data_IF_849569332798
#
_entry.id   IF_849569332798
#
_cell.length_a   1.000
_cell.length_b   1.000
_cell.length_c   1.000
_cell.angle_alpha   90.00
_cell.angle_beta   90.00
_cell.angle_gamma   90.00
#
_symmetry.space_group_name_H-M   'P 1'
#
loop_
_entity.id
_entity.type
_entity.pdbx_description
1 polymer ?
#
# COMPACT_ATOMS: atom_id res chain seq x y z
N UNK A 1 13.42 -5.76 -37.58
CA UNK A 1 12.55 -6.73 -37.12
C UNK A 1 12.93 -6.57 -34.93
N UNK A 2 11.88 -6.53 -34.81
CA UNK A 2 11.77 -6.20 -33.42
C UNK A 2 12.20 -7.34 -32.35
N UNK A 3 13.63 -6.70 -31.36
CA UNK A 3 13.84 -6.99 -30.56
C UNK A 3 13.55 -6.18 -29.51
N UNK A 4 13.91 -6.59 -28.01
CA UNK A 4 14.02 -7.80 -27.48
C UNK A 4 13.17 -8.00 -26.16
N UNK A 5 12.83 -9.48 -26.26
CA UNK A 5 14.12 -10.48 -25.69
C UNK A 5 12.92 -11.57 -24.95
N UNK A 6 13.90 -12.24 -24.73
CA UNK A 6 13.89 -13.72 -24.21
C UNK A 6 12.28 -13.49 -22.41
N UNK A 7 11.62 -14.42 -22.43
CA UNK A 7 10.31 -14.43 -21.37
C UNK A 7 10.79 -16.03 -20.68
N UNK A 8 11.42 -15.93 -20.12
CA UNK A 8 11.43 -17.55 -19.12
C UNK A 8 11.01 -17.20 -17.32
N UNK A 9 10.03 -17.65 -17.02
CA UNK A 9 9.77 -17.31 -15.71
C UNK A 9 9.97 -18.42 -14.17
N UNK A 10 11.08 -18.98 -15.14
CA UNK A 10 11.99 -20.39 -14.02
C UNK A 10 12.13 -19.71 -12.82
N UNK A 11 11.70 -20.04 -12.22
CA UNK A 11 11.68 -19.90 -10.71
C UNK A 11 12.63 -21.22 -10.00
N UNK A 12 13.74 -20.86 -9.26
CA UNK A 12 14.64 -22.08 -8.70
C UNK A 12 14.23 -22.59 -6.94
N UNK A 13 14.72 -23.29 -7.09
CA UNK A 13 14.52 -23.80 -5.43
C UNK A 13 15.50 -22.65 -4.60
N UNK A 14 14.73 -21.91 -4.01
CA UNK A 14 15.43 -20.63 -3.50
C UNK A 14 14.84 -19.38 -3.52
N UNK A 15 13.89 -19.22 -4.63
CA UNK A 15 13.52 -17.94 -5.29
C UNK A 15 12.72 -16.85 -3.25
N UNK A 16 13.50 -16.18 -3.55
CA UNK A 16 12.90 -14.53 -2.88
C UNK A 16 12.97 -13.55 -3.84
N UNK A 17 12.50 -12.92 -4.48
CA UNK A 17 11.87 -11.47 -4.94
C UNK A 17 10.98 -11.46 -3.86
N UNK A 18 10.99 -9.60 -3.62
CA UNK A 18 10.00 -9.46 -2.59
C UNK A 18 8.36 -9.30 -3.53
N UNK A 19 7.67 -10.09 -3.08
CA UNK A 19 6.72 -10.59 -3.37
C UNK A 19 6.78 -12.28 -4.49
N UNK A 20 7.62 -12.53 -4.30
CA UNK A 20 8.31 -13.91 -4.73
C UNK A 20 7.43 -14.34 -6.54
N UNK A 21 7.05 -15.58 -6.48
CA UNK A 21 6.12 -16.26 -7.35
C UNK A 21 5.06 -14.87 -7.70
N UNK A 22 4.34 -14.13 -6.63
CA UNK A 22 3.43 -13.63 -7.05
C UNK A 22 3.62 -12.51 -8.49
N UNK A 23 5.05 -11.32 -8.45
CA UNK A 23 5.32 -10.92 -9.46
C UNK A 23 5.58 -11.52 -10.55
N UNK A 24 5.77 -12.87 -10.37
CA UNK A 24 6.48 -13.56 -11.94
C UNK A 24 5.08 -13.57 -12.52
N UNK A 25 4.05 -14.05 -11.31
CA UNK A 25 2.45 -14.00 -12.56
C UNK A 25 2.07 -13.08 -12.72
N UNK A 26 2.26 -12.01 -12.07
CA UNK A 26 2.02 -10.70 -12.26
C UNK A 26 2.85 -10.16 -13.47
N UNK A 27 3.60 -10.55 -13.64
CA UNK A 27 4.45 -9.97 -14.99
C UNK A 27 4.00 -11.03 -16.23
N UNK A 28 3.41 -12.31 -15.92
CA UNK A 28 3.15 -13.25 -17.39
C UNK A 28 1.66 -12.65 -17.36
N UNK A 29 0.96 -11.99 -16.20
CA UNK A 29 -0.53 -12.18 -17.05
C UNK A 29 -0.29 -10.50 -18.00
N UNK A 30 0.61 -9.53 -17.43
CA UNK A 30 0.69 -8.62 -18.15
C UNK A 30 0.94 -8.60 -19.76
N UNK A 31 2.12 -9.62 -19.51
CA UNK A 31 2.71 -10.21 -21.07
C UNK A 31 1.72 -10.48 -21.87
N UNK A 32 0.95 -11.61 -21.12
CA UNK A 32 -0.58 -12.28 -22.03
C UNK A 32 -1.45 -11.29 -22.59
N UNK A 33 -1.41 -10.18 -21.41
CA UNK A 33 -2.45 -8.84 -21.82
C UNK A 33 -1.96 -8.04 -23.37
N UNK A 34 -0.73 -7.66 -22.80
CA UNK A 34 0.02 -7.10 -24.49
C UNK A 34 -0.27 -7.63 -25.70
N UNK A 35 0.09 -9.32 -25.67
CA UNK A 35 0.11 -10.18 -26.67
C UNK A 35 -1.04 -10.34 -27.17
N UNK A 36 -2.71 -9.64 -27.08
CA UNK A 36 -3.81 -9.55 -27.39
C UNK A 36 -4.57 -10.78 -26.40
N UNK A 37 -4.22 -11.32 -25.47
CA UNK A 37 -4.71 -12.21 -24.89
C UNK A 37 -6.52 -11.46 -23.89
N UNK A 38 -6.81 -11.98 -23.06
CA UNK A 38 -8.17 -11.76 -22.10
C UNK A 38 -7.73 -10.10 -21.97
N UNK A 39 -8.58 -9.63 -21.60
CA UNK A 39 -8.55 -8.09 -20.78
C UNK A 39 -7.75 -8.46 -19.36
N UNK A 40 -7.24 -7.52 -19.12
CA UNK A 40 -6.67 -7.54 -17.65
C UNK A 40 -7.55 -7.05 -16.77
N UNK A 41 -7.19 -7.40 -15.62
CA UNK A 41 -8.25 -7.70 -14.12
C UNK A 41 -8.00 -5.65 -13.63
N UNK A 42 -6.84 -5.74 -13.90
CA UNK A 42 -6.48 -3.93 -14.10
C UNK A 42 -7.09 -3.06 -15.48
N UNK A 43 -8.16 -3.59 -15.93
CA UNK A 43 -8.20 -2.84 -16.95
C UNK A 43 -9.30 -1.36 -16.45
N UNK A 44 -9.15 -0.77 -16.67
CA UNK A 44 -9.82 0.94 -16.57
C UNK A 44 -11.19 0.92 -16.48
N UNK A 45 -11.94 0.13 -17.08
CA UNK A 45 -13.38 0.29 -16.88
C UNK A 45 -13.33 -0.77 -15.32
N UNK A 46 -13.14 -1.96 -14.88
CA UNK A 46 -12.85 -2.83 -14.15
C UNK A 46 -12.42 -2.03 -12.68
N UNK A 47 -11.71 -0.92 -12.91
CA UNK A 47 -11.22 -0.15 -11.85
C UNK A 47 -12.14 0.68 -11.95
N UNK A 48 -12.60 1.63 -12.51
CA UNK A 48 -13.67 2.36 -12.19
C UNK A 48 -15.23 1.82 -11.48
N UNK A 49 -15.58 0.55 -12.07
CA UNK A 49 -16.39 -0.04 -11.30
C UNK A 49 -15.84 -0.11 -9.67
N UNK A 50 -14.90 -0.80 -9.83
CA UNK A 50 -14.16 -1.39 -8.31
C UNK A 50 -14.40 0.36 -7.66
N UNK A 51 -13.67 1.33 -7.86
CA UNK A 51 -13.74 2.29 -7.41
C UNK A 51 -15.06 2.82 -6.92
N UNK A 52 -16.44 2.95 -8.13
CA UNK A 52 -17.63 2.93 -7.61
C UNK A 52 -18.23 2.68 -6.37
N UNK A 53 -17.80 0.99 -6.10
CA UNK A 53 -18.16 0.21 -4.48
C UNK A 53 -17.77 1.31 -3.83
N UNK A 54 -15.87 1.02 -3.85
CA UNK A 54 -15.48 1.71 -2.53
C UNK A 54 -16.17 2.87 -2.51
N UNK A 55 -16.49 3.96 -3.29
CA UNK A 55 -17.38 5.19 -3.02
C UNK A 55 -18.75 4.91 -2.36
N UNK A 56 -18.98 3.65 -3.32
CA UNK A 56 -20.51 3.62 -2.26
C UNK A 56 -20.32 3.33 -0.70
N UNK A 57 -19.18 2.04 0.18
CA UNK A 57 -19.36 1.93 0.98
C UNK A 57 -18.80 2.96 1.88
N UNK A 58 -18.18 4.32 1.51
CA UNK A 58 -17.85 5.70 2.46
C UNK A 58 -18.93 6.04 2.07
N UNK A 59 -19.89 6.62 1.11
CA UNK A 59 -21.13 7.56 1.22
C UNK A 59 -21.72 6.26 1.98
N UNK A 60 -22.28 5.57 1.88
CA UNK A 60 -23.25 4.87 2.89
C UNK A 60 -22.75 4.66 4.52
N UNK A 61 -21.64 5.25 5.08
CA UNK A 61 -21.15 5.47 6.08
C UNK A 61 -21.05 6.77 6.48
N UNK A 62 -20.80 7.67 5.08
CA UNK A 62 -20.73 8.98 5.68
C UNK A 62 -22.03 9.79 5.90
N UNK A 63 -23.00 8.96 5.17
CA UNK A 63 -24.72 9.05 5.29
C UNK A 63 -25.64 8.44 6.36
N UNK A 64 -25.11 7.05 6.63
CA UNK A 64 -25.74 5.84 7.62
C UNK A 64 -27.07 5.92 6.97
N UNK A 65 -26.68 5.25 5.48
CA UNK A 65 -28.12 4.33 4.39
C UNK A 65 -27.57 3.77 3.29
N UNK A 66 -28.46 2.89 2.99
CA UNK A 66 -28.03 2.35 1.60
C UNK A 66 -27.92 3.12 0.45
N UNK A 67 -26.73 3.10 -0.41
CA UNK A 67 -26.91 3.74 -1.53
C UNK A 67 -27.51 2.51 -2.62
N UNK A 68 -27.83 3.34 -3.57
CA UNK A 68 -28.03 2.86 -4.73
C UNK A 68 -26.81 3.32 -6.16
N UNK A 69 -26.55 2.30 -6.79
CA UNK A 69 -25.69 2.46 -7.96
C UNK A 69 -26.95 2.93 -9.33
N UNK A 70 -26.47 3.46 -9.78
CA UNK A 70 -24.75 4.13 -10.06
C UNK A 70 -24.97 5.29 -9.61
N UNK A 71 -23.36 5.62 -8.56
CA UNK A 71 -23.23 6.77 -7.35
C UNK A 71 -24.24 7.96 -7.96
N UNK A 72 -24.59 8.95 -7.74
CA UNK A 72 -24.96 10.29 -7.67
C UNK A 72 -23.67 11.47 -7.03
N UNK A 73 -23.23 11.32 -6.06
CA UNK A 73 -22.21 12.01 -5.09
C UNK A 73 -20.79 11.88 -5.80
N UNK A 74 -20.06 13.36 -6.81
CA UNK A 74 -19.40 13.21 -7.71
C UNK A 74 -17.50 13.22 -6.74
N UNK A 75 -17.73 13.60 -5.69
CA UNK A 75 -16.74 14.08 -4.45
C UNK A 75 -16.51 12.76 -4.21
N UNK A 76 -14.85 12.82 -3.83
CA UNK A 76 -14.80 11.58 -2.93
C UNK A 76 -14.87 11.53 -1.49
N UNK A 77 -16.48 10.25 -0.96
CA UNK A 77 -16.86 10.54 0.13
C UNK A 77 -15.73 10.67 1.11
N UNK A 78 -14.71 9.78 1.14
CA UNK A 78 -13.86 10.09 2.54
C UNK A 78 -13.34 11.03 2.37
N UNK A 79 -13.50 12.12 1.43
CA UNK A 79 -12.67 13.14 1.64
C UNK A 79 -13.88 14.12 2.13
N UNK A 80 -14.78 14.00 1.56
CA UNK A 80 -16.14 14.38 2.47
C UNK A 80 -16.48 14.37 3.47
N UNK A 81 -16.21 13.14 4.25
CA UNK A 81 -16.20 12.59 6.00
C UNK A 81 -15.20 13.73 7.18
N UNK A 82 -14.04 13.57 6.21
CA UNK A 82 -13.06 14.88 6.69
C UNK A 82 -13.36 16.29 6.51
N UNK A 83 -14.09 16.70 5.80
CA UNK A 83 -14.45 17.80 5.34
C UNK A 83 -15.46 18.09 6.43
N UNK A 84 -16.38 17.85 6.80
CA UNK A 84 -17.72 17.54 7.67
C UNK A 84 -16.99 17.09 8.96
N UNK A 85 -16.38 16.81 9.21
CA UNK A 85 -15.43 16.80 10.71
C UNK A 85 -16.14 15.30 11.27
N UNK A 86 -16.27 14.25 10.38
CA UNK A 86 -17.17 13.04 10.88
C UNK A 86 -16.04 11.99 11.02
N UNK A 87 -14.82 11.93 11.14
CA UNK A 87 -13.66 11.36 11.29
C UNK A 87 -12.84 11.95 12.24
N UNK A 88 -13.41 12.26 13.51
CA UNK A 88 -12.75 12.53 14.34
C UNK A 88 -11.17 11.60 15.38
N UNK A 89 -10.35 12.59 14.99
CA UNK A 89 -8.36 12.04 15.38
C UNK A 89 -8.85 11.28 16.96
N UNK A 90 -8.37 10.59 17.53
CA UNK A 90 -8.06 9.58 18.91
C UNK A 90 -6.31 10.48 19.07
N UNK A 91 -5.78 10.55 18.35
CA UNK A 91 -4.54 10.94 18.29
C UNK A 91 -4.41 12.16 17.49
N UNK A 92 -4.22 13.20 18.17
CA UNK A 92 -4.04 15.16 17.32
C UNK A 92 -2.66 15.14 16.46
N UNK A 93 -1.90 14.10 17.18
CA UNK A 93 -0.30 14.35 16.51
C UNK A 93 0.17 14.00 15.19
N UNK A 94 0.49 14.44 14.77
CA UNK A 94 1.02 13.93 12.98
C UNK A 94 1.20 13.03 13.11
N UNK A 95 0.98 12.25 12.48
CA UNK A 95 1.35 10.13 12.23
C UNK A 95 2.68 10.50 11.25
N UNK A 96 3.55 10.06 11.67
CA UNK A 96 4.84 10.19 10.96
C UNK A 96 4.99 8.41 11.26
N UNK A 97 5.18 7.78 10.11
CA UNK A 97 5.42 6.63 9.64
C UNK A 97 6.66 6.16 9.71
N UNK A 98 7.62 7.33 9.44
CA UNK A 98 9.47 7.28 10.16
C UNK A 98 9.65 7.92 11.11
N UNK A 99 8.94 8.12 11.71
CA UNK A 99 8.84 9.03 13.25
C UNK A 99 10.08 8.03 13.88
N UNK A 100 9.97 6.94 13.97
CA UNK A 100 10.88 5.79 14.59
C UNK A 100 12.57 5.73 13.95
N UNK A 101 13.01 6.51 12.97
CA UNK A 101 14.00 6.88 12.51
C UNK A 101 14.69 8.19 12.93
N UNK A 102 13.90 8.89 13.70
CA UNK A 102 14.32 10.40 13.95
C UNK A 102 15.51 9.64 14.84
N UNK A 103 16.72 11.08 14.62
CA UNK A 103 17.78 10.88 15.98
C UNK A 103 18.06 11.69 16.26
N UNK A 104 17.22 12.73 16.49
CA UNK A 104 17.56 14.53 17.13
C UNK A 104 18.20 13.94 18.52
N UNK A 105 16.74 13.20 19.27
CA UNK A 105 17.00 12.60 20.96
C UNK A 105 17.38 11.10 21.23
N UNK A 106 18.59 10.32 20.41
CA UNK A 106 17.99 8.81 20.82
C UNK A 106 19.76 8.73 21.83
N UNK A 107 19.16 7.89 22.39
CA UNK A 107 20.54 7.07 23.21
C UNK A 107 21.52 6.67 22.25
N UNK A 108 22.54 7.32 21.89
CA UNK A 108 23.77 7.28 20.87
C UNK A 108 24.25 5.73 21.32
N UNK A 109 24.52 5.84 22.89
CA UNK A 109 25.05 4.54 23.58
C UNK A 109 24.50 3.43 23.63
N UNK A 110 23.33 3.29 23.60
CA UNK A 110 22.00 2.12 23.38
C UNK A 110 22.26 1.54 21.56
N UNK A 111 22.35 2.86 21.11
CA UNK A 111 22.03 2.56 19.83
C UNK A 111 23.54 1.96 18.90
N UNK A 112 24.26 2.36 19.75
CA UNK A 112 26.18 1.55 19.40
C UNK A 112 26.09 0.28 19.62
N UNK A 113 25.90 -0.10 21.03
CA UNK A 113 25.29 -1.53 21.87
C UNK A 113 24.39 -2.18 20.91
N UNK A 114 23.24 -1.94 20.66
CA UNK A 114 22.61 -2.62 20.00
C UNK A 114 23.22 -3.17 18.05
N UNK A 115 23.73 -2.06 18.14
CA UNK A 115 24.46 -2.67 16.29
C UNK A 115 25.52 -3.28 16.48
N UNK A 116 26.10 -3.14 18.18
CA UNK A 116 27.13 -4.09 18.14
C UNK A 116 26.65 -5.40 18.13
N UNK A 117 25.66 -5.90 19.18
CA UNK A 117 24.92 -6.68 19.67
C UNK A 117 24.47 -7.42 18.13
N UNK A 118 24.34 -7.35 17.07
CA UNK A 118 24.32 -7.56 15.44
C UNK A 118 22.67 -7.27 15.16
N UNK A 119 22.34 -6.14 15.66
CA UNK A 119 20.56 -5.54 15.11
C UNK A 119 20.88 -4.79 13.65
N UNK A 120 19.38 -4.89 13.03
CA UNK A 120 19.61 -4.09 12.13
C UNK A 120 19.46 -2.33 12.12
N UNK A 121 19.76 -1.74 11.81
CA UNK A 121 19.49 -0.47 11.52
C UNK A 121 18.04 -0.15 11.81
N UNK A 122 16.98 -0.59 11.15
CA UNK A 122 15.45 0.01 11.64
C UNK A 122 14.55 -0.67 13.07
N UNK A 123 15.74 -1.60 13.39
CA UNK A 123 15.64 -2.53 14.71
C UNK A 123 15.76 -1.67 15.45
N UNK A 124 17.25 -1.57 15.93
CA UNK A 124 17.80 -0.38 16.69
C UNK A 124 17.43 0.77 17.15
N UNK A 125 16.64 1.46 15.70
CA UNK A 125 15.86 2.79 16.19
C UNK A 125 14.63 2.71 16.03
N UNK A 126 13.80 1.68 16.43
CA UNK A 126 12.70 1.33 16.66
C UNK A 126 13.01 1.29 17.92
N UNK A 127 14.07 0.29 18.78
CA UNK A 127 14.17 0.50 20.22
C UNK A 127 14.30 1.80 21.04
N UNK A 128 15.46 2.40 20.45
CA UNK A 128 15.80 3.94 20.81
C UNK A 128 14.76 4.73 21.03
N UNK A 129 13.80 4.59 19.95
CA UNK A 129 12.70 5.70 19.73
C UNK A 129 11.25 5.30 20.53
N UNK A 130 11.72 3.77 20.94
CA UNK A 130 10.35 3.67 22.15
C UNK A 130 10.40 4.01 23.31
N UNK A 131 9.56 5.13 23.43
CA UNK A 131 9.50 5.99 24.26
C UNK A 131 8.11 4.90 25.46
N UNK A 132 8.41 5.06 26.49
CA UNK A 132 7.41 4.47 27.11
C UNK A 132 6.04 4.87 27.17
#
# INVERSE_FOLDING_TARGET
>A
SKGWENIDLNLKEGDKAIGGNMNAEQTKELIKWIEGGKKHRGAGDIAAETVEIMMGIYESARLNRVINFPIKEKGYPLSLMIDEGKLPLEIKERYDIRGFLNRENIDEVLYAKLRDDGLHHHQAMQIVNRTE
#
